data_IF_351661640305
#
_entry.id   IF_351661640305
#
_cell.length_a   1.000
_cell.length_b   1.000
_cell.length_c   1.000
_cell.angle_alpha   90.00
_cell.angle_beta   90.00
_cell.angle_gamma   90.00
#
_symmetry.space_group_name_H-M   'P 1'
#
loop_
_entity.id
_entity.type
_entity.pdbx_description
1 polymer ?
#
# COMPACT_ATOMS: atom_id res chain seq x y z
N UNK A 1 21.71 -26.39 40.14
CA UNK A 1 19.93 -25.97 39.45
C UNK A 1 20.55 -25.39 38.13
N UNK A 2 20.42 -25.80 37.05
CA UNK A 2 21.38 -25.80 35.63
C UNK A 2 20.68 -24.50 35.03
N UNK A 3 21.04 -23.66 34.70
CA UNK A 3 20.32 -22.11 34.54
C UNK A 3 19.99 -22.35 33.02
N UNK A 4 20.56 -23.65 32.16
CA UNK A 4 20.54 -23.68 30.82
C UNK A 4 19.02 -23.87 30.69
N UNK A 5 18.29 -24.86 31.85
CA UNK A 5 17.16 -25.33 31.71
C UNK A 5 16.03 -23.88 31.74
N UNK A 6 16.49 -23.17 32.71
CA UNK A 6 15.79 -22.23 32.63
C UNK A 6 15.31 -21.27 31.90
N UNK A 7 16.24 -21.07 30.59
CA UNK A 7 15.83 -20.27 29.60
C UNK A 7 15.67 -21.61 28.14
N UNK A 8 15.27 -22.58 28.81
CA UNK A 8 15.09 -23.71 27.12
C UNK A 8 13.92 -22.75 26.84
N UNK A 9 13.52 -22.51 25.50
CA UNK A 9 12.30 -22.80 25.07
C UNK A 9 11.41 -23.65 25.19
N UNK A 10 10.26 -23.26 25.69
CA UNK A 10 9.20 -23.95 26.29
C UNK A 10 8.60 -25.14 25.05
N UNK A 11 9.02 -24.83 23.42
CA UNK A 11 8.96 -25.40 22.82
C UNK A 11 9.71 -27.12 22.17
N UNK A 12 9.64 -28.12 22.88
CA UNK A 12 9.98 -29.37 22.17
C UNK A 12 8.88 -29.98 22.14
N UNK A 13 8.33 -29.32 20.83
CA UNK A 13 7.26 -30.30 20.25
C UNK A 13 7.06 -29.81 18.71
N UNK A 14 6.50 -30.77 17.78
CA UNK A 14 6.29 -30.73 16.66
C UNK A 14 5.15 -30.09 16.25
N UNK A 15 5.47 -28.87 14.87
CA UNK A 15 3.87 -28.13 14.41
C UNK A 15 2.46 -28.78 15.28
N UNK A 16 2.10 -28.44 16.39
CA UNK A 16 0.73 -28.98 16.94
C UNK A 16 -0.44 -28.54 16.09
N UNK A 17 -0.92 -29.50 14.82
CA UNK A 17 -1.75 -29.06 14.30
C UNK A 17 -3.10 -28.77 14.83
N UNK A 18 -3.31 -29.00 16.34
CA UNK A 18 -4.30 -28.19 16.83
C UNK A 18 -4.28 -26.67 17.24
N UNK A 19 -3.11 -26.18 17.18
CA UNK A 19 -3.15 -24.48 17.55
C UNK A 19 -3.19 -23.71 16.43
N UNK A 20 -3.12 -24.66 15.00
CA UNK A 20 -3.23 -23.67 13.83
C UNK A 20 -4.84 -24.11 13.16
N UNK A 21 -5.78 -25.33 13.82
CA UNK A 21 -7.16 -25.64 13.81
C UNK A 21 -7.64 -24.72 14.29
N UNK A 22 -7.12 -24.24 15.70
CA UNK A 22 -7.93 -23.36 16.97
C UNK A 22 -7.85 -21.88 16.32
N UNK A 23 -6.29 -21.64 15.92
CA UNK A 23 -6.23 -20.06 15.23
C UNK A 23 -6.86 -20.10 14.12
N UNK A 24 -7.24 -20.92 13.25
CA UNK A 24 -8.09 -20.62 11.73
C UNK A 24 -9.17 -20.62 12.50
N UNK A 25 -10.17 -21.62 13.19
CA UNK A 25 -11.41 -21.48 13.19
C UNK A 25 -11.74 -20.19 14.13
N UNK A 26 -10.80 -19.76 15.00
CA UNK A 26 -10.67 -18.87 15.96
C UNK A 26 -11.02 -17.12 14.83
N UNK A 27 -9.97 -17.64 13.53
CA UNK A 27 -10.04 -16.44 13.23
C UNK A 27 -11.41 -16.20 12.04
N UNK A 28 -11.99 -17.32 11.97
CA UNK A 28 -13.25 -17.55 10.77
C UNK A 28 -14.74 -16.78 11.59
N UNK A 29 -14.30 -16.97 13.13
CA UNK A 29 -15.26 -16.53 13.96
C UNK A 29 -15.17 -15.54 14.37
N UNK A 30 -14.18 -14.69 14.71
CA UNK A 30 -13.73 -12.91 14.99
C UNK A 30 -14.24 -12.16 14.71
N UNK A 31 -15.02 -12.34 12.99
CA UNK A 31 -15.30 -11.18 12.22
C UNK A 31 -16.80 -11.26 12.59
N UNK A 32 -17.41 -12.23 13.27
CA UNK A 32 -19.00 -12.14 13.58
C UNK A 32 -19.28 -12.02 14.86
N UNK A 33 -18.37 -12.19 15.78
CA UNK A 33 -18.16 -11.95 16.99
C UNK A 33 -18.85 -10.92 17.97
N UNK A 34 -19.34 -11.18 18.96
CA UNK A 34 -19.66 -9.80 19.59
C UNK A 34 -18.81 -9.38 20.87
N UNK A 35 -18.44 -10.45 21.19
CA UNK A 35 -17.47 -10.12 22.23
C UNK A 35 -16.32 -11.17 22.38
N UNK A 36 -15.35 -11.19 22.58
CA UNK A 36 -14.02 -12.02 22.75
C UNK A 36 -13.38 -11.85 24.69
N UNK A 37 -13.58 -13.44 25.20
CA UNK A 37 -13.41 -13.92 25.96
C UNK A 37 -11.74 -14.43 26.15
N UNK A 38 -11.66 -14.57 27.69
CA UNK A 38 -10.52 -15.50 28.20
C UNK A 38 -11.37 -16.21 29.20
N UNK A 39 -10.64 -17.63 29.23
CA UNK A 39 -10.93 -17.95 30.57
C UNK A 39 -9.58 -18.80 31.45
N UNK A 40 -9.28 -19.30 32.83
CA UNK A 40 -8.57 -19.44 32.95
C UNK A 40 -8.18 -21.61 33.02
N UNK A 41 -9.18 -22.02 32.97
CA UNK A 41 -9.06 -23.35 31.85
C UNK A 41 -8.39 -23.37 30.67
N UNK A 42 -8.47 -22.59 29.83
CA UNK A 42 -7.74 -22.53 28.42
C UNK A 42 -6.92 -21.27 28.16
N UNK A 43 -5.42 -21.23 29.10
CA UNK A 43 -5.26 -19.83 29.37
C UNK A 43 -4.78 -19.40 27.97
N UNK A 44 -4.00 -20.42 27.37
CA UNK A 44 -3.58 -19.67 25.99
C UNK A 44 -4.49 -19.69 24.61
N UNK A 45 -5.70 -19.60 24.98
CA UNK A 45 -6.45 -19.73 24.05
C UNK A 45 -8.11 -18.30 24.37
N UNK A 46 -8.70 -18.21 22.83
CA UNK A 46 -9.02 -17.12 23.68
C UNK A 46 -10.90 -17.21 23.04
N UNK A 47 -11.91 -17.00 23.59
CA UNK A 47 -13.20 -17.48 23.14
C UNK A 47 -13.87 -16.43 22.17
N UNK A 48 -14.36 -16.33 21.27
CA UNK A 48 -15.48 -15.72 20.63
C UNK A 48 -17.07 -16.41 21.26
N UNK A 49 -17.54 -14.96 21.99
CA UNK A 49 -18.91 -14.89 22.42
C UNK A 49 -18.98 -15.74 23.68
N UNK A 50 -17.97 -15.93 24.32
CA UNK A 50 -17.84 -16.87 25.41
C UNK A 50 -16.40 -16.33 26.44
N UNK A 51 -16.12 -17.21 27.43
CA UNK A 51 -15.00 -16.82 28.48
C UNK A 51 -15.50 -16.40 29.56
N UNK A 52 -14.47 -16.73 30.47
CA UNK A 52 -15.47 -15.99 32.01
C UNK A 52 -14.85 -14.08 32.10
N UNK A 53 -14.03 -14.09 31.36
CA UNK A 53 -14.23 -12.54 31.38
C UNK A 53 -14.17 -12.14 29.84
N UNK A 54 -14.81 -11.07 29.57
CA UNK A 54 -14.99 -10.79 28.09
C UNK A 54 -15.44 -9.34 27.99
N UNK A 55 -14.48 -9.21 26.88
CA UNK A 55 -15.06 -7.73 26.03
C UNK A 55 -15.60 -7.31 24.97
N UNK A 56 -16.23 -6.69 24.83
CA UNK A 56 -17.39 -6.65 23.52
C UNK A 56 -16.37 -5.71 22.47
N UNK A 57 -16.67 -6.61 21.17
CA UNK A 57 -16.23 -5.89 19.56
C UNK A 57 -17.04 -4.92 19.18
N UNK A 58 -16.01 -3.77 18.74
CA UNK A 58 -16.62 -2.52 18.24
C UNK A 58 -16.18 -2.15 17.00
N UNK A 59 -17.09 -1.54 16.01
CA UNK A 59 -16.38 -1.06 14.66
C UNK A 59 -15.88 0.15 14.59
N UNK A 60 -16.24 0.65 15.84
CA UNK A 60 -16.01 2.53 15.70
C UNK A 60 -15.78 2.37 17.44
N UNK A 61 -14.37 3.52 17.04
CA UNK A 61 -14.47 4.43 18.91
C UNK A 61 -15.67 5.10 18.84
N UNK A 62 -16.23 4.46 20.44
CA UNK A 62 -16.64 5.48 21.09
C UNK A 62 -16.57 5.70 22.62
N UNK A 63 -17.68 5.75 23.44
CA UNK A 63 -17.42 6.15 25.21
C UNK A 63 -17.19 4.88 26.02
N UNK A 64 -17.59 4.23 25.40
CA UNK A 64 -17.14 2.79 26.22
C UNK A 64 -16.31 2.70 26.38
N UNK A 65 -14.91 2.77 27.29
CA UNK A 65 -13.85 2.48 27.57
C UNK A 65 -13.20 0.83 27.36
N UNK A 66 -14.40 -0.13 28.00
CA UNK A 66 -14.17 -1.25 28.05
C UNK A 66 -14.15 -2.69 26.84
N UNK A 67 -14.85 -1.56 25.26
CA UNK A 67 -14.59 -2.35 24.16
C UNK A 67 -13.47 -2.24 23.13
N UNK A 68 -13.24 -3.36 22.42
CA UNK A 68 -12.17 -3.44 22.00
C UNK A 68 -12.62 -3.00 20.45
N UNK A 69 -11.85 -2.30 19.64
CA UNK A 69 -12.27 -1.39 18.25
C UNK A 69 -11.77 -3.07 17.33
N UNK A 70 -12.70 -3.29 16.60
CA UNK A 70 -12.28 -4.36 15.45
C UNK A 70 -13.14 -4.13 14.63
N UNK A 71 -11.75 -4.07 13.65
CA UNK A 71 -12.50 -3.82 12.14
C UNK A 71 -13.21 -4.39 11.40
N UNK A 72 -14.61 -4.39 11.40
CA UNK A 72 -15.51 -5.59 10.84
C UNK A 72 -15.72 -5.03 9.25
N UNK A 73 -14.87 -4.27 8.73
CA UNK A 73 -14.84 -3.96 7.34
C UNK A 73 -13.93 -4.56 6.42
N UNK A 74 -14.76 -5.58 5.44
CA UNK A 74 -14.16 -6.42 4.89
C UNK A 74 -15.19 -6.32 3.23
N UNK A 75 -14.50 -6.41 2.50
CA UNK A 75 -15.24 -6.60 1.13
C UNK A 75 -15.47 -7.73 0.85
N UNK A 76 -16.80 -7.91 0.90
CA UNK A 76 -17.92 -9.15 0.94
C UNK A 76 -17.75 -9.84 -0.39
N UNK A 77 -17.65 -11.37 -0.12
CA UNK A 77 -17.59 -12.62 -1.24
C UNK A 77 -19.15 -11.90 -1.85
N UNK A 78 -19.31 -12.43 -3.12
CA UNK A 78 -20.85 -12.34 -4.12
C UNK A 78 -22.06 -12.59 -3.30
N UNK A 79 -21.42 -13.69 -2.50
CA UNK A 79 -23.00 -13.74 -1.43
C UNK A 79 -23.12 -13.16 -0.46
N UNK A 80 -22.16 -12.06 0.02
CA UNK A 80 -22.55 -11.52 0.77
C UNK A 80 -22.61 -11.72 2.20
N UNK A 81 -21.93 -12.99 2.36
CA UNK A 81 -21.83 -13.90 3.49
C UNK A 81 -20.46 -14.26 4.43
N UNK A 82 -19.43 -13.82 3.70
CA UNK A 82 -17.96 -14.35 3.90
C UNK A 82 -16.99 -12.89 3.22
N UNK A 83 -16.29 -12.56 4.04
CA UNK A 83 -15.17 -11.94 3.42
C UNK A 83 -14.66 -12.33 2.14
N UNK A 84 -14.65 -11.73 1.30
CA UNK A 84 -13.68 -11.65 -0.18
C UNK A 84 -12.64 -12.58 0.14
N UNK A 85 -12.57 -13.52 -0.92
CA UNK A 85 -11.07 -14.63 -0.92
C UNK A 85 -9.74 -13.19 -1.64
N UNK A 86 -8.76 -13.42 -1.30
CA UNK A 86 -7.72 -12.69 -2.15
C UNK A 86 -8.22 -13.20 -3.42
N UNK A 87 -8.20 -13.99 -3.83
CA UNK A 87 -8.88 -14.28 -5.93
C UNK A 87 -9.65 -13.62 -6.17
N UNK A 88 -10.76 -13.73 -5.17
CA UNK A 88 -12.17 -12.35 -5.69
C UNK A 88 -11.66 -11.39 -5.73
N UNK A 89 -10.81 -11.05 -4.65
CA UNK A 89 -10.38 -9.64 -4.63
C UNK A 89 -9.49 -8.79 -5.83
N UNK A 90 -8.77 -10.17 -6.64
CA UNK A 90 -8.21 -10.18 -7.70
C UNK A 90 -9.19 -9.69 -8.72
N UNK A 91 -10.09 -10.41 -9.07
CA UNK A 91 -10.66 -10.44 -10.44
C UNK A 91 -11.85 -9.04 -10.13
N UNK A 92 -12.00 -8.26 -9.02
CA UNK A 92 -12.62 -7.11 -8.81
C UNK A 92 -11.56 -5.99 -9.57
N UNK A 93 -10.38 -6.38 -9.73
CA UNK A 93 -9.29 -5.22 -9.94
C UNK A 93 -9.31 -4.49 -11.78
N UNK A 94 -9.79 -3.99 -11.28
CA UNK A 94 -9.48 -2.99 -13.24
C UNK A 94 -8.29 -3.11 -13.58
N UNK A 95 -7.93 -3.49 -14.92
CA UNK A 95 -6.55 -4.19 -15.70
C UNK A 95 -6.07 -5.40 -14.90
N UNK A 96 -5.18 -5.96 -14.89
CA UNK A 96 -4.71 -7.20 -14.22
C UNK A 96 -5.16 -7.88 -13.43
N UNK A 97 -5.45 -9.02 -13.34
CA UNK A 97 -6.34 -9.76 -11.87
C UNK A 97 -5.64 -9.77 -11.27
N UNK A 98 -5.26 -8.97 -9.72
CA UNK A 98 -3.90 -8.89 -9.18
C UNK A 98 -4.35 -8.17 -7.72
N UNK A 99 -3.93 -8.94 -6.38
CA UNK A 99 -4.17 -7.76 -5.62
C UNK A 99 -3.01 -7.86 -4.23
N UNK A 100 -3.28 -6.94 -3.38
CA UNK A 100 -2.27 -6.59 -2.59
C UNK A 100 -2.77 -6.43 -1.41
N UNK A 101 -1.45 -6.08 -0.81
CA UNK A 101 -2.00 -5.03 0.82
C UNK A 101 -0.62 -3.99 0.64
N UNK A 102 -1.87 -2.75 1.21
CA UNK A 102 -1.34 -1.68 1.60
C UNK A 102 -1.14 -1.45 2.74
N UNK A 103 0.65 -0.97 3.02
CA UNK A 103 0.40 -0.55 4.80
C UNK A 103 0.64 0.80 4.56
N UNK A 104 0.37 1.58 5.37
CA UNK A 104 0.42 3.41 5.65
C UNK A 104 0.81 3.27 7.51
N UNK A 105 1.86 3.87 7.43
CA UNK A 105 2.07 4.75 8.90
C UNK A 105 2.63 6.07 9.14
N UNK A 106 2.35 6.66 10.51
CA UNK A 106 2.73 7.99 10.31
C UNK A 106 4.62 8.21 10.26
N UNK A 107 5.51 8.96 10.14
CA UNK A 107 6.57 9.19 9.58
C UNK A 107 6.75 9.87 11.45
N UNK A 108 7.94 9.33 12.55
CA UNK A 108 8.45 9.63 13.43
C UNK A 108 6.92 10.27 14.53
N UNK A 109 6.28 9.64 14.23
CA UNK A 109 5.31 9.52 15.44
C UNK A 109 5.42 9.04 16.73
N UNK A 110 6.15 8.69 16.71
CA UNK A 110 6.78 7.41 18.49
C UNK A 110 7.91 8.49 18.55
N UNK A 111 8.57 9.41 18.09
CA UNK A 111 9.55 10.51 18.46
C UNK A 111 8.92 11.71 18.87
N UNK A 112 7.50 12.12 18.37
CA UNK A 112 6.69 13.01 18.87
C UNK A 112 6.07 12.58 19.97
N UNK A 113 5.47 11.53 20.01
CA UNK A 113 4.79 11.05 21.67
C UNK A 113 6.35 11.22 22.52
N UNK A 114 7.46 10.71 22.27
CA UNK A 114 8.30 11.02 23.48
C UNK A 114 9.05 12.77 23.83
N UNK A 115 8.59 13.51 22.73
CA UNK A 115 8.73 14.93 22.55
C UNK A 115 7.24 15.84 23.52
N UNK A 116 6.26 14.90 23.83
CA UNK A 116 5.63 15.81 24.51
C UNK A 116 5.63 16.76 25.65
N UNK A 117 5.52 17.80 25.90
CA UNK A 117 6.04 18.22 26.77
C UNK A 117 5.29 18.01 28.24
N UNK A 118 3.85 17.09 28.22
CA UNK A 118 3.18 16.81 29.48
C UNK A 118 2.07 15.58 28.85
N UNK A 119 1.83 15.23 29.97
CA UNK A 119 0.78 13.64 29.98
C UNK A 119 -0.29 13.98 28.95
N UNK A 120 -0.75 15.25 29.50
CA UNK A 120 -2.03 15.69 28.88
C UNK A 120 -1.62 15.65 27.34
N UNK A 121 -0.15 16.58 26.93
CA UNK A 121 -0.48 16.52 25.34
C UNK A 121 -0.29 14.92 24.65
N UNK A 122 0.29 14.18 24.96
CA UNK A 122 0.68 12.68 25.08
C UNK A 122 -0.64 11.84 24.85
N UNK A 123 -1.70 12.11 25.57
CA UNK A 123 -2.80 11.45 25.93
C UNK A 123 -3.79 12.16 24.47
N UNK A 124 -3.74 13.44 24.66
CA UNK A 124 -4.30 14.18 23.33
C UNK A 124 -3.79 13.42 22.04
N UNK A 125 -2.23 13.70 21.96
CA UNK A 125 -2.31 13.23 20.69
C UNK A 125 -2.24 11.67 20.14
N UNK A 126 -2.64 10.69 21.46
CA UNK A 126 -2.80 9.84 21.19
C UNK A 126 -4.31 8.83 21.08
N UNK A 127 -5.28 9.91 21.94
CA UNK A 127 -6.58 9.87 21.04
C UNK A 127 -6.70 10.24 19.79
N UNK A 128 -5.93 11.54 19.27
CA UNK A 128 -6.06 11.83 18.09
C UNK A 128 -6.29 11.19 16.94
N UNK A 129 -4.61 10.69 17.10
CA UNK A 129 -4.42 9.98 15.98
C UNK A 129 -5.48 8.72 15.48
N UNK A 130 -5.64 7.74 16.99
CA UNK A 130 -6.25 6.71 16.58
C UNK A 130 -7.84 7.33 16.04
N UNK A 131 -8.38 8.25 16.80
CA UNK A 131 -9.52 8.62 15.82
C UNK A 131 -9.51 8.89 14.83
N UNK A 132 -8.50 9.14 14.26
CA UNK A 132 -8.58 9.98 13.18
C UNK A 132 -8.28 8.56 11.97
N UNK A 133 -7.45 7.56 12.32
CA UNK A 133 -7.46 6.20 11.54
C UNK A 133 -8.82 5.32 11.48
N UNK A 134 -9.86 5.49 12.84
CA UNK A 134 -10.56 4.66 12.88
C UNK A 134 -11.65 5.01 12.39
N UNK A 135 -12.01 6.18 12.61
CA UNK A 135 -12.89 7.02 11.60
C UNK A 135 -13.02 7.17 10.18
N UNK A 136 -11.89 7.38 9.68
CA UNK A 136 -11.70 7.67 7.74
C UNK A 136 -11.38 6.33 7.22
N UNK A 137 -10.55 5.98 7.53
CA UNK A 137 -10.15 4.57 6.77
C UNK A 137 -11.64 3.47 7.04
N UNK A 138 -12.50 3.62 8.41
CA UNK A 138 -13.91 3.23 8.11
C UNK A 138 -15.05 3.73 7.15
N UNK A 139 -14.89 5.03 6.76
CA UNK A 139 -15.52 6.07 6.14
C UNK A 139 -15.36 5.29 4.67
N UNK A 140 -13.90 5.92 4.60
CA UNK A 140 -13.46 5.32 3.05
C UNK A 140 -13.62 3.76 3.00
N UNK A 141 -13.33 3.09 3.58
CA UNK A 141 -13.80 1.74 3.02
C UNK A 141 -15.52 1.14 2.42
N UNK A 142 -16.55 2.04 3.02
CA UNK A 142 -18.12 2.20 2.90
C UNK A 142 -18.38 2.97 1.80
N UNK A 143 -17.43 3.48 0.63
CA UNK A 143 -17.57 4.48 -0.43
C UNK A 143 -18.07 3.52 -1.84
N UNK A 144 -18.38 3.91 -2.41
CA UNK A 144 -18.88 2.97 -3.87
C UNK A 144 -17.92 2.27 -4.64
N UNK A 145 -16.66 3.33 -4.08
CA UNK A 145 -15.55 2.82 -5.66
C UNK A 145 -14.41 1.47 -4.18
N UNK A 146 -14.86 1.40 -3.46
CA UNK A 146 -13.92 1.09 -2.33
C UNK A 146 -14.71 -0.61 -1.33
N UNK A 147 -15.54 -0.43 -1.47
CA UNK A 147 -16.79 -1.25 -0.86
C UNK A 147 -16.45 -2.91 -0.66
N UNK A 148 -16.57 -3.08 -2.10
CA UNK A 148 -16.55 -4.80 -2.56
C UNK A 148 -14.85 -4.95 -2.76
N UNK A 149 -13.77 -3.69 -2.97
CA UNK A 149 -12.62 -4.29 -3.29
C UNK A 149 -11.45 -4.02 -2.44
N UNK A 150 -12.01 -3.37 -1.22
CA UNK A 150 -10.88 -3.05 -0.20
C UNK A 150 -11.30 -3.68 1.10
N UNK A 151 -10.11 -4.27 2.01
CA UNK A 151 -10.91 -5.06 3.19
C UNK A 151 -9.64 -4.59 4.46
N UNK A 152 -10.35 -3.98 5.51
CA UNK A 152 -9.33 -3.73 6.47
C UNK A 152 -8.57 -5.04 7.32
N UNK A 153 -7.44 -4.94 6.91
CA UNK A 153 -6.96 -5.92 8.00
C UNK A 153 -6.64 -5.90 9.25
N UNK A 154 -5.87 -4.18 9.36
CA UNK A 154 -5.66 -3.70 10.72
C UNK A 154 -5.32 -2.32 10.65
N UNK A 155 -6.07 -1.98 11.45
CA UNK A 155 -5.69 -0.49 11.75
C UNK A 155 -5.00 -0.02 13.06
N UNK A 156 -3.97 0.45 13.22
CA UNK A 156 -3.58 0.85 14.70
C UNK A 156 -3.51 2.59 14.97
N UNK A 157 -3.12 2.86 16.01
CA UNK A 157 -3.07 4.41 16.60
C UNK A 157 -2.19 5.45 15.29
N UNK A 158 -1.04 4.90 14.22
CA UNK A 158 -0.31 5.98 13.73
C UNK A 158 -0.25 5.21 12.06
N UNK A 159 -1.18 3.80 12.65
CA UNK A 159 -0.59 2.92 11.22
C UNK A 159 -1.58 2.00 10.74
N UNK A 160 -1.92 1.46 9.59
CA UNK A 160 -2.55 0.50 9.00
C UNK A 160 -2.53 -0.48 8.44
N UNK A 161 -3.52 -1.47 7.76
CA UNK A 161 -3.43 -2.30 6.57
C UNK A 161 -4.42 -2.46 5.93
N UNK A 162 -4.13 -2.47 4.62
CA UNK A 162 -5.36 -2.98 4.06
C UNK A 162 -4.96 -3.90 2.72
N UNK A 163 -5.98 -5.05 2.60
CA UNK A 163 -5.76 -5.89 1.26
C UNK A 163 -7.24 -5.80 0.41
N UNK A 164 -6.38 -6.14 -0.55
CA UNK A 164 -7.59 -5.46 -2.05
C UNK A 164 -7.07 -5.78 -3.67
N UNK A 165 -7.91 -5.02 -4.11
CA UNK A 165 -7.76 -5.19 -5.86
C UNK A 165 -6.41 -3.93 -5.80
N UNK A 166 -5.61 -4.60 -6.66
CA UNK A 166 -4.39 -3.61 -6.40
C UNK A 166 -5.07 -2.06 -7.20
N UNK A 167 -5.63 -1.78 -8.03
CA UNK A 167 -6.10 -0.43 -8.47
C UNK A 167 -6.71 0.28 -7.39
N UNK A 168 -7.59 -0.21 -6.28
CA UNK A 168 -8.56 0.40 -5.05
C UNK A 168 -7.70 0.77 -4.46
N UNK A 169 -6.68 -0.04 -4.51
CA UNK A 169 -6.04 0.12 -2.85
C UNK A 169 -5.04 1.24 -3.71
N UNK A 170 -4.08 1.50 -4.73
CA UNK A 170 -3.85 2.91 -5.02
C UNK A 170 -4.83 3.96 -4.41
N UNK A 171 -5.73 3.66 -5.36
CA UNK A 171 -6.93 5.08 -5.15
C UNK A 171 -6.99 5.28 -3.65
N UNK A 172 -7.36 4.58 -2.92
CA UNK A 172 -7.71 4.50 -1.37
C UNK A 172 -6.35 4.99 -0.71
N UNK A 173 -4.94 4.56 -1.18
CA UNK A 173 -3.84 5.22 -0.47
C UNK A 173 -3.80 6.72 -0.86
N UNK A 174 -4.14 7.13 -2.42
CA UNK A 174 -4.13 8.33 -2.67
C UNK A 174 -5.31 9.35 -1.77
N UNK A 175 -6.11 8.55 -1.26
CA UNK A 175 -7.68 9.57 -0.58
C UNK A 175 -6.73 9.84 1.09
N UNK A 176 -6.44 8.37 1.25
CA UNK A 176 -5.35 8.39 2.95
C UNK A 176 -4.99 9.51 2.91
N UNK A 177 -3.89 9.91 1.72
CA UNK A 177 -2.88 10.54 2.17
C UNK A 177 -3.34 11.69 2.01
N UNK A 178 -4.12 12.36 0.93
CA UNK A 178 -5.33 14.03 1.02
C UNK A 178 -5.84 14.01 2.29
N UNK A 179 -6.46 12.93 2.84
CA UNK A 179 -7.45 13.31 4.16
C UNK A 179 -6.06 13.73 5.25
N UNK A 180 -4.94 12.69 5.24
CA UNK A 180 -3.75 12.98 6.23
C UNK A 180 -3.25 14.68 5.94
N UNK A 181 -3.14 15.46 5.17
CA UNK A 181 -2.69 16.25 4.41
C UNK A 181 -3.25 17.17 5.08
N UNK A 182 -5.07 17.31 5.50
CA UNK A 182 -5.71 17.98 5.83
C UNK A 182 -5.90 17.82 7.30
N UNK A 183 -5.85 16.73 8.16
CA UNK A 183 -5.52 16.84 9.30
C UNK A 183 -4.39 17.65 10.05
N UNK A 184 -3.01 16.76 9.16
CA UNK A 184 -1.79 17.48 9.34
C UNK A 184 -2.08 19.23 9.80
N UNK A 185 -2.17 19.43 8.74
CA UNK A 185 -2.94 20.99 8.62
C UNK A 185 -3.76 21.84 9.31
N UNK A 186 -4.67 20.85 9.64
CA UNK A 186 -5.66 21.58 10.48
C UNK A 186 -5.34 21.58 12.37
N UNK A 187 -4.55 20.41 12.77
CA UNK A 187 -4.48 20.01 13.97
C UNK A 187 -3.20 19.87 14.42
N UNK A 188 -1.99 19.94 13.64
CA UNK A 188 -0.99 19.68 13.66
C UNK A 188 0.12 21.58 13.16
N UNK A 189 -0.87 22.03 12.77
CA UNK A 189 -0.37 23.53 12.42
C UNK A 189 0.72 24.41 13.15
N UNK A 190 0.00 24.65 14.63
CA UNK A 190 0.32 25.10 15.52
C UNK A 190 2.09 24.68 16.28
N UNK A 191 1.94 23.08 16.19
CA UNK A 191 3.19 22.74 16.78
C UNK A 191 4.25 22.77 15.68
N UNK A 192 5.66 23.09 16.89
CA UNK A 192 7.27 22.93 15.54
C UNK A 192 7.69 21.55 15.64
N UNK A 193 8.03 21.34 13.91
CA UNK A 193 9.08 20.44 13.98
C UNK A 193 8.11 19.70 12.28
N UNK A 194 8.68 18.57 12.18
CA UNK A 194 8.20 17.60 10.80
C UNK A 194 7.82 16.41 11.26
N UNK A 195 7.97 16.32 12.57
CA UNK A 195 7.49 14.71 13.45
C UNK A 195 6.12 14.90 12.97
N UNK A 196 5.38 13.39 13.03
CA UNK A 196 4.33 13.19 12.58
C UNK A 196 3.24 14.23 11.70
N UNK A 197 3.90 14.35 10.51
CA UNK A 197 3.33 16.11 9.38
C UNK A 197 3.21 15.18 8.05
N UNK A 198 3.88 13.85 7.81
CA UNK A 198 4.23 13.26 6.57
C UNK A 198 3.41 11.81 6.78
N UNK A 199 3.20 10.39 5.98
CA UNK A 199 2.66 9.43 6.46
C UNK A 199 3.01 8.71 4.94
N UNK A 200 4.01 7.36 4.93
CA UNK A 200 4.12 6.89 4.52
C UNK A 200 3.69 6.01 4.39
N UNK A 201 3.46 5.76 2.72
CA UNK A 201 2.48 3.96 1.91
C UNK A 201 3.40 3.64 1.27
N UNK A 202 3.49 1.43 1.75
CA UNK A 202 3.80 1.29 0.80
C UNK A 202 2.60 -0.02 0.14
N UNK A 203 2.84 -0.09 -1.74
CA UNK A 203 1.83 -1.57 -1.69
C UNK A 203 2.68 -2.20 -2.44
N UNK A 204 2.45 -3.29 -1.87
CA UNK A 204 2.84 -4.62 -2.13
C UNK A 204 1.86 -5.38 -2.84
N UNK A 205 2.66 -6.23 -4.43
CA UNK A 205 1.18 -6.94 -4.87
C UNK A 205 1.44 -8.29 -4.90
N UNK A 206 0.34 -9.11 -4.74
CA UNK A 206 0.66 -10.95 -4.66
C UNK A 206 1.19 -11.08 -5.74
N UNK A 207 2.16 -12.14 -5.82
CA UNK A 207 2.92 -13.02 -6.94
C UNK A 207 2.00 -13.77 -7.71
N UNK A 208 0.98 -14.32 -6.91
CA UNK A 208 -0.12 -15.12 -7.33
C UNK A 208 -1.31 -14.88 -6.84
N UNK A 209 -2.18 -15.71 -7.32
CA UNK A 209 -3.22 -15.41 -7.41
C UNK A 209 -3.97 -15.90 -5.45
N UNK A 210 -3.32 -16.79 -5.75
CA UNK A 210 -2.90 -18.21 -4.63
C UNK A 210 -2.17 -17.52 -3.29
N UNK A 211 -1.21 -16.44 -3.49
CA UNK A 211 -0.17 -16.57 -2.09
C UNK A 211 -0.67 -16.10 -1.08
N UNK A 212 -0.50 -16.27 0.28
CA UNK A 212 -0.41 -16.53 1.40
C UNK A 212 -0.78 -14.60 2.19
N UNK A 213 -2.06 -14.55 2.52
CA UNK A 213 -2.09 -12.70 2.58
C UNK A 213 -0.80 -12.28 3.88
N UNK A 214 -0.52 -13.55 4.49
CA UNK A 214 0.70 -13.17 5.85
C UNK A 214 1.97 -12.70 5.12
N UNK A 215 2.08 -13.62 4.02
CA UNK A 215 3.48 -13.49 3.08
C UNK A 215 4.01 -11.80 2.85
N UNK A 216 2.63 -11.55 2.11
CA UNK A 216 2.46 -10.39 1.00
C UNK A 216 2.04 -9.27 2.12
N UNK A 217 1.67 -9.51 3.27
CA UNK A 217 1.37 -8.83 4.76
C UNK A 217 3.25 -8.19 5.36
N UNK A 218 3.98 -9.23 5.15
CA UNK A 218 5.16 -9.01 6.00
C UNK A 218 6.15 -8.19 4.76
N UNK A 219 5.76 -8.91 3.78
CA UNK A 219 6.48 -8.24 2.70
C UNK A 219 6.39 -6.66 2.09
N UNK A 220 5.02 -6.35 2.67
CA UNK A 220 4.42 -5.01 2.34
C UNK A 220 5.57 -4.11 3.73
N UNK A 221 5.44 -4.97 4.62
CA UNK A 221 6.24 -4.19 6.15
C UNK A 221 7.65 -3.62 5.63
N UNK A 222 8.52 -5.10 4.90
CA UNK A 222 9.88 -4.50 4.41
C UNK A 222 9.76 -2.97 3.44
N UNK A 223 9.05 -2.87 2.47
CA UNK A 223 8.73 -2.23 1.77
C UNK A 223 8.62 -0.78 2.40
N UNK A 224 7.63 -0.97 3.53
CA UNK A 224 7.36 0.13 4.20
C UNK A 224 8.86 0.97 5.03
N UNK A 225 9.57 0.06 5.88
CA UNK A 225 10.39 0.27 6.29
C UNK A 225 11.77 0.64 5.64
N UNK A 226 11.49 0.14 4.14
CA UNK A 226 12.74 0.73 3.33
C UNK A 226 12.36 2.17 2.10
N UNK A 227 10.96 2.36 2.40
CA UNK A 227 10.68 3.80 2.07
C UNK A 227 10.68 4.51 3.56
N UNK A 228 10.51 4.54 4.31
CA UNK A 228 10.61 5.54 5.57
C UNK A 228 12.32 5.60 5.90
N UNK A 229 13.29 4.56 5.21
CA UNK A 229 14.90 4.89 5.51
C UNK A 229 15.13 5.34 4.03
N UNK A 230 14.44 5.62 3.01
CA UNK A 230 15.39 6.35 2.15
C UNK A 230 14.56 7.91 2.27
N UNK A 231 13.27 8.31 2.36
CA UNK A 231 12.70 9.42 2.95
C UNK A 231 11.12 8.98 3.25
N UNK A 232 10.81 9.80 4.44
CA UNK A 232 9.76 9.88 4.79
C UNK A 232 8.39 10.97 4.21
N UNK A 233 7.02 10.05 4.12
CA UNK A 233 6.41 10.96 3.38
C UNK A 233 6.54 10.50 1.99
N UNK A 234 6.47 9.52 1.58
CA UNK A 234 6.77 8.64 0.33
C UNK A 234 5.91 7.74 -0.06
N UNK A 235 5.11 7.47 -0.96
CA UNK A 235 4.33 6.13 -1.52
C UNK A 235 5.39 5.40 -2.34
N UNK A 236 5.70 4.05 -1.89
CA UNK A 236 6.17 2.95 -2.07
C UNK A 236 5.36 2.24 -3.35
N UNK A 237 5.41 2.17 -4.52
CA UNK A 237 4.56 1.89 -5.29
C UNK A 237 5.54 0.79 -6.50
N UNK A 238 5.63 -0.23 -6.73
CA UNK A 238 6.41 -1.10 -7.79
C UNK A 238 7.61 -1.33 -7.45
N UNK A 239 7.81 -1.09 -6.18
CA UNK A 239 9.35 -1.67 -5.42
C UNK A 239 10.00 -0.38 -5.62
N UNK A 240 9.25 1.25 -5.62
CA UNK A 240 10.30 2.65 -5.81
C UNK A 240 8.99 3.30 -5.06
N UNK A 241 10.06 4.01 -4.08
CA UNK A 241 9.47 5.52 -3.49
C UNK A 241 8.90 6.43 -4.85
N UNK A 242 7.74 6.99 -4.73
CA UNK A 242 7.53 8.02 -5.29
C UNK A 242 7.07 9.30 -4.40
N UNK A 243 7.32 10.40 -4.39
CA UNK A 243 6.84 11.74 -4.09
C UNK A 243 5.48 11.64 -3.95
N UNK A 244 4.39 12.07 -3.43
CA UNK A 244 2.79 12.19 -3.98
C UNK A 244 2.39 13.10 -4.78
N UNK A 245 3.08 14.29 -4.64
CA UNK A 245 2.95 15.17 -6.00
C UNK A 245 3.23 14.74 -7.01
N UNK A 246 3.79 13.72 -7.44
CA UNK A 246 4.40 13.09 -8.50
C UNK A 246 3.88 11.87 -8.84
N UNK A 247 2.83 11.37 -7.95
CA UNK A 247 1.83 10.15 -8.44
C UNK A 247 1.09 10.77 -9.46
N UNK A 248 0.56 11.66 -9.58
CA UNK A 248 -0.37 12.29 -11.00
C UNK A 248 0.57 12.16 -12.43
N UNK A 249 1.37 12.97 -11.90
CA UNK A 249 1.97 12.68 -13.58
C UNK A 249 2.38 11.06 -13.84
N UNK A 250 2.82 10.02 -12.92
CA UNK A 250 2.62 9.04 -12.78
C UNK A 250 1.39 7.98 -13.67
N UNK A 251 0.22 8.73 -12.90
CA UNK A 251 -1.17 8.39 -13.28
C UNK A 251 -1.83 8.93 -14.85
N UNK A 252 -1.07 10.28 -15.20
CA UNK A 252 -1.48 10.79 -16.02
C UNK A 252 -0.80 10.02 -17.64
N UNK A 253 0.45 9.51 -17.45
CA UNK A 253 1.29 8.87 -18.42
C UNK A 253 0.44 7.58 -18.68
N UNK A 254 0.25 6.79 -17.36
CA UNK A 254 -0.84 5.47 -17.75
C UNK A 254 -1.91 5.42 -17.91
N UNK A 255 -2.31 6.93 -18.21
CA UNK A 255 -3.86 7.25 -18.66
C UNK A 255 -3.61 7.07 -20.48
N UNK A 256 -2.43 8.03 -20.47
CA UNK A 256 -1.78 8.24 -22.05
C UNK A 256 -1.62 6.83 -23.02
N UNK A 257 -0.92 5.84 -22.28
CA UNK A 257 -0.60 4.63 -22.36
C UNK A 257 -1.65 4.26 -22.85
N UNK A 258 -2.75 3.78 -21.75
CA UNK A 258 -3.90 2.85 -21.82
C UNK A 258 -4.72 3.34 -22.87
N UNK A 259 -4.77 4.61 -23.25
CA UNK A 259 -5.36 5.42 -24.11
C UNK A 259 -4.73 5.08 -25.58
N UNK A 260 -3.34 4.83 -25.98
CA UNK A 260 -2.78 4.35 -26.89
C UNK A 260 -3.13 3.13 -27.58
N UNK A 261 -2.79 2.07 -26.34
CA UNK A 261 -3.11 0.69 -26.75
C UNK A 261 -4.84 0.33 -26.95
N UNK A 262 -5.80 0.85 -26.41
CA UNK A 262 -7.23 0.93 -26.32
C UNK A 262 -7.91 1.74 -27.31
N UNK A 263 -7.75 2.89 -27.64
CA UNK A 263 -8.40 3.50 -28.55
C UNK A 263 -7.64 3.88 -29.99
N UNK A 264 -6.71 3.65 -29.95
CA UNK A 264 -5.37 3.22 -31.23
C UNK A 264 -5.22 2.41 -32.12
N UNK A 265 -5.52 1.02 -31.08
CA UNK A 265 -4.80 -0.23 -31.35
C UNK A 265 -3.36 -0.44 -31.52
N UNK A 266 -3.16 -0.03 -30.91
CA UNK A 266 -1.22 -0.32 -30.36
C UNK A 266 -1.04 -1.62 -29.69
N UNK A 267 -0.08 -2.49 -30.54
CA UNK A 267 -0.20 -3.92 -29.72
C UNK A 267 0.30 -3.43 -28.06
N UNK A 268 -0.46 -4.06 -27.13
CA UNK A 268 0.00 -4.49 -25.77
C UNK A 268 1.68 -4.64 -25.24
N UNK A 269 2.24 -5.30 -26.33
CA UNK A 269 3.76 -5.56 -26.25
C UNK A 269 4.12 -4.05 -26.25
N UNK A 270 4.34 -2.86 -27.28
CA UNK A 270 4.55 -2.15 -26.94
C UNK A 270 5.15 -1.30 -25.33
N UNK A 271 4.01 -1.31 -24.42
CA UNK A 271 4.18 -1.13 -23.01
C UNK A 271 5.29 -1.62 -22.38
N UNK A 272 5.09 -3.24 -22.84
CA UNK A 272 6.76 -4.10 -22.77
C UNK A 272 7.89 -4.09 -22.90
N UNK A 273 8.05 -3.38 -24.38
CA UNK A 273 9.25 -2.74 -25.51
C UNK A 273 9.61 -1.61 -24.39
N UNK A 274 8.54 -0.44 -24.14
CA UNK A 274 9.04 1.02 -23.43
C UNK A 274 9.38 0.56 -22.05
N UNK A 275 9.12 -0.76 -21.13
CA UNK A 275 9.08 -0.90 -19.99
C UNK A 275 10.98 -1.03 -19.80
N UNK A 276 11.14 -2.28 -21.18
CA UNK A 276 12.46 -2.82 -21.19
C UNK A 276 13.38 -1.75 -21.17
N UNK A 277 13.44 -0.75 -22.54
CA UNK A 277 13.92 0.12 -22.83
C UNK A 277 14.26 1.18 -21.70
N UNK A 278 13.18 1.70 -20.95
CA UNK A 278 13.66 2.30 -19.72
C UNK A 278 14.21 1.89 -18.79
N UNK A 279 13.73 0.73 -18.55
CA UNK A 279 15.12 -0.25 -17.48
C UNK A 279 16.10 -0.29 -18.46
N UNK A 280 16.39 -0.38 -19.07
CA UNK A 280 17.87 -0.69 -19.52
C UNK A 280 19.05 0.32 -19.70
N UNK A 281 18.03 1.83 -19.66
CA UNK A 281 18.38 2.86 -19.61
C UNK A 281 18.30 3.39 -18.33
N UNK A 282 17.89 2.77 -17.32
CA UNK A 282 18.07 3.11 -15.77
C UNK A 282 19.66 2.32 -15.38
N UNK A 283 19.26 1.34 -15.73
CA UNK A 283 20.35 0.42 -14.66
C UNK A 283 21.85 0.71 -15.32
N UNK A 284 21.93 1.13 -16.93
CA UNK A 284 22.79 1.86 -18.03
C UNK A 284 23.53 3.19 -16.57
N UNK A 285 22.57 3.68 -16.49
CA UNK A 285 23.00 4.87 -15.07
C UNK A 285 23.65 4.84 -14.02
N UNK A 286 22.90 3.68 -13.60
CA UNK A 286 23.19 3.12 -12.15
C UNK A 286 24.57 2.54 -11.53
N UNK A 287 24.80 1.75 -12.67
CA UNK A 287 26.61 0.94 -13.16
C UNK A 287 27.09 1.78 -13.52
N UNK A 288 27.14 2.87 -13.92
CA UNK A 288 28.32 3.46 -14.61
C UNK A 288 28.98 4.89 -13.54
N UNK A 289 28.03 5.26 -12.40
CA UNK A 289 28.56 5.83 -11.49
C UNK A 289 29.86 6.12 -10.91
N UNK A 290 30.61 4.92 -11.54
CA UNK A 290 31.93 4.79 -11.21
C UNK A 290 32.65 4.40 -12.63
N UNK A 291 33.72 5.50 -12.83
CA UNK A 291 34.72 5.42 -13.45
C UNK A 291 34.11 5.71 -14.80
N UNK A 292 34.65 7.06 -15.61
CA UNK A 292 35.12 7.51 -16.96
C UNK A 292 34.39 6.40 -18.54
N UNK A 293 32.71 6.20 -18.63
CA UNK A 293 32.31 5.54 -19.62
C UNK A 293 31.89 6.56 -20.65
N UNK A 294 31.64 6.59 -21.82
CA UNK A 294 31.10 7.31 -22.71
C UNK A 294 29.76 7.33 -22.33
N UNK A 295 28.94 7.93 -21.73
CA UNK A 295 27.47 8.57 -21.85
C UNK A 295 26.49 8.06 -22.85
N UNK A 296 26.07 7.12 -22.25
CA UNK A 296 25.11 6.96 -23.71
C UNK A 296 24.34 8.49 -24.15
N UNK A 297 24.32 8.41 -25.45
CA UNK A 297 23.90 10.40 -25.58
C UNK A 297 22.11 10.30 -25.31
N UNK A 298 21.36 10.91 -24.45
CA UNK A 298 20.23 10.65 -24.40
C UNK A 298 19.82 10.42 -25.30
N UNK A 299 19.83 11.28 -26.74
CA UNK A 299 19.06 10.94 -27.86
C UNK A 299 18.76 9.28 -28.20
N UNK A 300 19.94 8.41 -27.94
CA UNK A 300 19.66 7.10 -28.13
C UNK A 300 18.33 6.52 -27.42
N UNK A 301 18.18 6.89 -26.46
CA UNK A 301 16.79 6.63 -25.55
C UNK A 301 15.69 7.04 -25.87
N UNK A 302 15.75 8.50 -26.57
CA UNK A 302 14.99 8.87 -27.32
C UNK A 302 14.64 8.21 -28.48
N UNK A 303 14.90 8.03 -29.46
CA UNK A 303 15.32 7.07 -30.80
C UNK A 303 14.57 5.98 -30.60
N UNK A 304 14.73 5.69 -29.57
CA UNK A 304 14.43 3.67 -28.95
C UNK A 304 13.06 3.40 -28.92
N UNK A 305 12.56 4.76 -27.39
CA UNK A 305 11.14 5.00 -27.11
C UNK A 305 10.40 5.28 -28.57
N UNK A 306 11.49 6.44 -29.59
CA UNK A 306 10.15 6.79 -30.09
C UNK A 306 10.09 5.69 -31.82
N UNK A 307 10.94 4.56 -31.56
CA UNK A 307 10.61 3.58 -32.57
C UNK A 307 9.67 3.09 -32.03
N UNK A 308 9.26 2.23 -30.60
CA UNK A 308 8.76 1.48 -29.73
C UNK A 308 7.21 2.06 -30.25
N UNK A 309 7.28 3.05 -29.96
CA UNK A 309 5.73 4.22 -30.79
C UNK A 309 5.91 4.77 -31.73
N UNK A 310 4.90 3.67 -32.79
CA UNK A 310 4.71 3.76 -33.93
C UNK A 310 4.17 5.22 -34.51
N UNK A 311 4.67 5.46 -35.74
CA UNK A 311 4.30 6.56 -36.75
C UNK A 311 3.33 7.18 -36.62
N UNK A 312 2.52 8.38 -36.07
CA UNK A 312 1.14 8.62 -36.20
C UNK A 312 0.81 8.32 -37.17
N UNK A 313 -0.44 7.91 -37.73
CA UNK A 313 -1.38 8.00 -38.80
C UNK A 313 -2.40 9.21 -38.56
N UNK A 314 -2.77 9.50 -37.38
CA UNK A 314 -3.61 10.95 -37.63
C UNK A 314 -3.00 11.93 -36.53
N UNK A 315 -3.09 13.27 -36.74
CA UNK A 315 -2.95 14.22 -35.58
C UNK A 315 -2.88 14.49 -34.29
N UNK A 316 -4.23 13.58 -33.72
CA UNK A 316 -4.52 13.22 -32.52
C UNK A 316 -3.23 12.10 -32.02
N UNK A 317 -2.82 11.22 -32.75
CA UNK A 317 -2.09 10.01 -32.23
C UNK A 317 -0.39 10.46 -32.25
N UNK A 318 -0.10 12.11 -32.74
CA UNK A 318 0.96 12.68 -32.89
C UNK A 318 1.19 13.65 -31.40
N UNK A 319 0.01 13.96 -31.07
CA UNK A 319 -0.50 14.81 -29.69
C UNK A 319 -0.12 14.04 -28.96
N UNK A 320 -0.73 12.82 -28.92
CA UNK A 320 -0.82 11.58 -27.76
C UNK A 320 0.48 11.16 -27.18
N UNK A 321 1.08 11.06 -28.47
CA UNK A 321 2.85 10.49 -28.83
C UNK A 321 3.72 11.59 -28.33
N UNK A 322 3.70 12.81 -28.17
CA UNK A 322 4.67 13.72 -27.68
C UNK A 322 4.03 13.87 -26.07
N UNK A 323 3.10 13.99 -25.75
CA UNK A 323 2.67 13.94 -24.33
C UNK A 323 3.67 13.05 -23.26
N UNK A 324 3.42 11.41 -24.00
CA UNK A 324 4.17 10.24 -23.77
C UNK A 324 5.48 10.50 -23.51
N UNK A 325 6.09 11.14 -24.56
CA UNK A 325 7.66 11.45 -24.47
C UNK A 325 7.88 12.14 -23.35
N UNK A 326 7.44 13.36 -23.57
CA UNK A 326 7.91 14.29 -22.55
C UNK A 326 7.33 13.97 -20.85
N UNK A 327 6.49 13.12 -20.73
CA UNK A 327 6.62 12.42 -19.19
C UNK A 327 7.64 11.40 -18.99
N UNK A 328 7.80 10.75 -20.14
CA UNK A 328 8.50 9.51 -20.00
C UNK A 328 10.40 10.39 -19.83
N UNK A 329 10.51 11.64 -20.72
CA UNK A 329 11.79 12.53 -20.39
C UNK A 329 11.49 13.56 -20.26
N UNK A 330 12.30 14.23 -19.10
CA UNK A 330 12.18 15.44 -18.58
C UNK A 330 13.17 16.62 -19.83
N UNK A 331 12.67 17.40 -20.61
CA UNK A 331 13.41 18.40 -21.31
C UNK A 331 14.26 19.58 -20.11
N UNK A 332 15.24 18.91 -19.74
CA UNK A 332 16.13 20.44 -19.10
C UNK A 332 17.10 21.21 -20.29
N UNK A 333 17.22 22.43 -19.97
CA UNK A 333 18.32 22.92 -20.71
C UNK A 333 19.93 22.38 -20.86
N UNK A 334 20.18 21.43 -20.30
CA UNK A 334 21.48 20.59 -20.45
C UNK A 334 21.26 19.51 -20.90
N UNK A 335 20.50 18.72 -21.07
CA UNK A 335 19.89 17.30 -21.96
C UNK A 335 18.75 17.16 -21.35
N UNK A 336 17.71 15.52 -21.95
CA UNK A 336 17.26 14.75 -21.50
C UNK A 336 17.16 14.08 -20.47
N UNK A 337 16.24 13.90 -19.47
CA UNK A 337 16.78 13.60 -18.13
C UNK A 337 15.64 12.54 -17.91
N UNK A 338 15.52 10.88 -17.52
CA UNK A 338 14.61 9.89 -17.39
C UNK A 338 13.61 10.78 -15.71
N UNK A 339 12.48 10.48 -16.44
CA UNK A 339 11.82 11.22 -14.84
C UNK A 339 11.71 9.69 -14.28
N UNK A 340 11.70 9.79 -12.78
CA UNK A 340 11.80 8.27 -11.75
C UNK A 340 10.23 8.26 -11.64
N UNK A 341 9.36 8.62 -11.73
CA UNK A 341 7.60 8.50 -12.04
C UNK A 341 7.70 7.93 -13.04
N UNK A 342 8.14 7.85 -14.52
CA UNK A 342 7.83 7.37 -15.37
C UNK A 342 7.96 5.62 -15.85
N UNK A 343 8.77 5.47 -14.84
CA UNK A 343 9.18 3.85 -14.14
C UNK A 343 7.66 3.29 -13.85
N UNK A 344 7.44 4.16 -12.82
CA UNK A 344 5.97 4.06 -11.73
C UNK A 344 4.98 3.68 -12.93
N UNK A 345 4.69 4.99 -13.94
CA UNK A 345 3.19 5.39 -14.74
C UNK A 345 3.65 4.23 -16.16
N UNK A 346 5.08 3.64 -16.13
CA UNK A 346 4.91 2.67 -17.02
C UNK A 346 4.41 0.99 -16.48
N UNK A 347 4.68 0.70 -15.48
CA UNK A 347 4.30 -0.52 -14.70
C UNK A 347 3.05 -0.18 -14.38
N UNK A 348 2.90 0.67 -14.30
CA UNK A 348 0.51 1.12 -13.75
C UNK A 348 0.64 0.78 -15.04
N UNK A 349 0.87 1.10 -16.61
CA UNK A 349 -0.13 0.93 -17.46
C UNK A 349 0.23 -0.41 -17.67
N UNK A 350 0.99 -1.25 -17.85
CA UNK A 350 1.35 -2.62 -17.77
C UNK A 350 0.01 -3.59 -16.98
N UNK A 351 0.01 -3.11 -16.00
CA UNK A 351 -1.27 -3.81 -15.00
C UNK A 351 -2.67 -2.67 -15.41
N UNK A 352 -2.75 -1.94 -15.50
CA UNK A 352 -4.01 -1.05 -16.70
C UNK A 352 -4.37 -1.59 -18.20
N UNK A 353 -3.57 -2.22 -18.39
CA UNK A 353 -3.82 -2.50 -20.00
C UNK A 353 -4.14 -4.28 -19.54
N UNK A 354 -3.90 -5.01 -18.60
CA UNK A 354 -4.61 -6.17 -18.78
C UNK A 354 -2.96 -7.80 -18.95
N UNK A 355 -2.19 -6.99 -19.10
CA UNK A 355 -0.90 -8.00 -19.89
C UNK A 355 -0.05 -8.25 -18.48
#
# INVERSE_FOLDING_TARGET
>A
TDVAAFFAPLWDGAPDNDLDSYFGSFGQKLPFASRVGWSAEHPAQLLCDGGEYSWPLRDQSGTDEDAIVFPRRFAMNDAGTQAAEPAELAERADGAPSWGVLRGDVDQFGVRLRHSSSIEEHIHLSVLFKEFFSGELSVLCTLPEFWRKVSIVYRGGDDFGLAGSWDALIAIGREMHRLFDKFAEQNLQSQAGIEAKSITTALTLAPDGDAPIAAVFEQAEVELRNAKAAEPGTFRLFGRSIDWKRLADAEELKTSLVRLVRDLGFAPDSIHDLVSVYRESFSARATRRGKSARADKPWRTYMRISQVIPEPHKKETAVLRNTVINHLLGKKTAGMKLRPAARIGLEWARLAAGS
#
